data_IF_255960885394
#
_entry.id   IF_255960885394
#
_cell.length_a   1.000
_cell.length_b   1.000
_cell.length_c   1.000
_cell.angle_alpha   90.00
_cell.angle_beta   90.00
_cell.angle_gamma   90.00
#
_symmetry.space_group_name_H-M   'P 1'
#
loop_
_entity.id
_entity.type
_entity.pdbx_description
1 polymer ?
#
# COMPACT_ATOMS: atom_id res chain seq x y z
N UNK A 1 -3.77 7.83 -30.16
CA UNK A 1 -3.52 6.05 -30.97
C UNK A 1 -4.93 5.37 -29.98
N UNK A 2 -5.60 4.71 -30.54
CA UNK A 2 -6.13 3.84 -30.56
C UNK A 2 -5.49 3.24 -28.98
N UNK A 3 -4.34 2.70 -28.82
CA UNK A 3 -3.74 2.30 -27.72
C UNK A 3 -3.06 3.06 -26.85
N UNK A 4 -3.31 4.52 -26.86
CA UNK A 4 -2.80 5.95 -25.34
C UNK A 4 -3.53 6.43 -25.91
N UNK A 5 -4.38 6.70 -24.40
CA UNK A 5 -5.39 7.79 -24.27
C UNK A 5 -4.72 8.71 -23.30
N UNK A 6 -4.85 10.21 -23.42
CA UNK A 6 -4.53 10.98 -22.34
C UNK A 6 -5.98 11.34 -21.96
N UNK A 7 -5.56 11.00 -20.58
CA UNK A 7 -7.10 11.99 -19.22
C UNK A 7 -6.56 13.49 -19.01
N UNK A 8 -6.13 14.68 -19.33
CA UNK A 8 -6.58 15.20 -18.60
C UNK A 8 -6.79 15.51 -17.25
N UNK A 9 -6.09 15.81 -16.40
CA UNK A 9 -6.44 15.51 -14.66
C UNK A 9 -6.62 17.34 -14.32
N UNK A 10 -7.93 17.60 -13.46
CA UNK A 10 -7.79 19.05 -13.19
C UNK A 10 -6.90 18.94 -11.40
N UNK A 11 -6.79 17.79 -10.92
CA UNK A 11 -6.26 17.78 -9.68
C UNK A 11 -4.78 17.10 -9.60
N UNK A 12 -4.25 18.00 -9.78
CA UNK A 12 -2.70 16.95 -9.69
C UNK A 12 -1.96 16.46 -8.65
N UNK A 13 -2.99 17.28 -7.81
CA UNK A 13 -2.51 17.15 -6.09
C UNK A 13 -2.58 15.72 -5.60
N UNK A 14 -4.14 15.97 -6.13
CA UNK A 14 -4.75 14.16 -5.84
C UNK A 14 -4.36 13.27 -6.73
N UNK A 15 -3.78 13.39 -7.81
CA UNK A 15 -3.12 12.49 -8.64
C UNK A 15 -1.19 12.13 -7.80
N UNK A 16 -0.80 12.73 -7.81
CA UNK A 16 0.25 12.63 -6.90
C UNK A 16 0.37 11.91 -5.32
N UNK A 17 -0.82 12.25 -4.59
CA UNK A 17 -1.02 11.58 -3.18
C UNK A 17 -1.64 10.14 -3.62
N UNK A 18 -2.59 9.83 -4.43
CA UNK A 18 -2.75 8.89 -4.75
C UNK A 18 -1.84 7.76 -5.51
N UNK A 19 -0.97 8.22 -6.07
CA UNK A 19 0.35 8.05 -6.70
C UNK A 19 1.83 7.49 -5.63
N UNK A 20 1.47 8.53 -4.48
CA UNK A 20 2.41 7.64 -3.29
C UNK A 20 1.68 6.93 -2.30
N UNK A 21 0.39 6.66 -2.25
CA UNK A 21 -0.36 6.17 -1.23
C UNK A 21 -0.44 4.79 -1.33
N UNK A 22 -0.41 4.30 -3.01
CA UNK A 22 -0.66 3.17 -3.93
C UNK A 22 0.18 2.02 -3.34
N UNK A 23 1.72 2.88 -3.17
CA UNK A 23 2.85 1.65 -3.02
C UNK A 23 2.41 1.65 -1.72
N UNK A 24 2.15 2.03 -0.58
CA UNK A 24 1.80 1.05 0.70
C UNK A 24 0.86 0.09 0.98
N UNK A 25 -0.09 0.07 -0.02
CA UNK A 25 -1.26 -0.72 -0.33
C UNK A 25 -0.38 -2.02 -1.27
N UNK A 26 0.57 -1.20 -2.21
CA UNK A 26 1.10 -2.60 -2.79
C UNK A 26 2.06 -3.51 -2.12
N UNK A 27 2.63 -2.78 -0.81
CA UNK A 27 3.97 -3.26 0.19
C UNK A 27 2.42 -4.10 0.56
N UNK A 28 1.37 -3.87 1.25
CA UNK A 28 0.54 -5.18 2.17
C UNK A 28 0.13 -6.15 1.05
N UNK A 29 -0.09 -6.01 -0.03
CA UNK A 29 -0.37 -7.18 -0.85
C UNK A 29 0.97 -7.78 -0.81
N UNK A 30 1.93 -7.28 -1.23
CA UNK A 30 2.86 -8.22 -1.03
C UNK A 30 3.09 -9.31 -0.20
N UNK A 31 3.01 -8.70 1.14
CA UNK A 31 3.14 -8.92 2.49
C UNK A 31 1.99 -10.73 2.52
N UNK A 32 0.31 -10.93 1.43
CA UNK A 32 -0.07 -11.98 1.34
C UNK A 32 0.55 -12.74 0.77
N UNK A 33 1.76 -12.30 -0.33
CA UNK A 33 2.31 -13.16 -1.83
C UNK A 33 3.49 -13.80 -0.60
N UNK A 34 4.35 -12.95 0.20
CA UNK A 34 5.47 -13.33 0.92
C UNK A 34 4.62 -14.60 1.86
N UNK A 35 3.65 -14.18 2.41
CA UNK A 35 3.09 -15.63 3.68
C UNK A 35 2.40 -17.05 2.61
N UNK A 36 2.30 -16.24 1.61
CA UNK A 36 1.43 -17.68 1.05
C UNK A 36 2.55 -18.41 0.65
N UNK A 37 4.19 -18.20 0.03
CA UNK A 37 5.01 -18.95 -0.24
C UNK A 37 5.91 -20.17 1.08
N UNK A 38 5.57 -19.29 2.60
CA UNK A 38 5.84 -19.96 3.36
C UNK A 38 5.01 -20.71 3.74
N UNK A 39 4.10 -21.16 3.29
CA UNK A 39 2.57 -21.72 3.66
C UNK A 39 1.59 -21.47 5.27
N UNK A 40 1.63 -20.66 5.26
CA UNK A 40 1.02 -19.65 6.50
C UNK A 40 -0.03 -19.10 6.06
N UNK A 41 -0.73 -18.21 6.53
CA UNK A 41 -1.45 -17.24 5.74
C UNK A 41 -1.62 -16.90 4.25
N UNK A 42 -2.37 -17.27 3.25
CA UNK A 42 -2.16 -16.38 2.05
C UNK A 42 -3.50 -16.99 1.11
N UNK A 43 -3.75 -16.30 -0.17
CA UNK A 43 -4.70 -16.13 -1.01
C UNK A 43 -5.17 -15.23 -1.59
N UNK A 44 -5.62 -15.36 -2.64
CA UNK A 44 -6.39 -14.21 -3.29
C UNK A 44 -7.29 -13.42 -2.52
N UNK A 45 -8.19 -14.38 -1.53
CA UNK A 45 -9.45 -13.75 -0.75
C UNK A 45 -8.64 -12.61 0.47
N UNK A 46 -7.97 -13.17 0.64
CA UNK A 46 -6.77 -12.53 1.74
C UNK A 46 -6.25 -10.95 1.31
N UNK A 47 -5.79 -11.20 0.33
CA UNK A 47 -5.43 -10.00 -0.88
C UNK A 47 -6.21 -9.02 -1.26
N UNK A 48 -7.56 -9.67 -1.76
CA UNK A 48 -8.54 -8.75 -1.82
C UNK A 48 -9.12 -8.29 -0.46
N UNK A 49 -9.33 -8.93 0.42
CA UNK A 49 -9.61 -7.99 1.90
C UNK A 49 -8.48 -6.88 1.86
N UNK A 50 -7.21 -6.72 2.16
CA UNK A 50 -6.05 -6.18 2.39
C UNK A 50 -6.08 -4.99 1.10
N UNK A 51 -6.19 -5.34 0.09
CA UNK A 51 -5.94 -4.06 -0.61
C UNK A 51 -7.57 -3.34 -0.61
N UNK A 52 -8.73 -3.74 -0.49
CA UNK A 52 -9.88 -2.73 -0.10
C UNK A 52 -9.82 -2.26 1.32
N UNK A 53 -9.08 -3.14 2.14
CA UNK A 53 -8.61 -1.93 3.67
C UNK A 53 -7.77 -0.73 2.88
N UNK A 54 -6.72 -0.98 2.29
CA UNK A 54 -6.08 0.64 2.14
C UNK A 54 -6.43 0.99 1.14
N UNK A 55 -7.32 0.60 -0.08
CA UNK A 55 -8.02 1.66 -0.53
C UNK A 55 -9.40 2.62 0.18
N UNK A 56 -10.04 1.83 0.40
CA UNK A 56 -10.69 2.58 1.74
C UNK A 56 -10.28 3.39 2.56
N UNK A 57 -9.07 3.11 3.54
CA UNK A 57 -8.38 4.25 4.38
C UNK A 57 -7.63 5.42 3.24
N UNK A 58 -7.38 5.01 1.73
CA UNK A 58 -6.96 6.09 0.79
C UNK A 58 -8.14 7.30 0.46
N UNK A 59 -9.45 6.59 0.35
CA UNK A 59 -10.67 7.36 -0.23
C UNK A 59 -10.99 8.59 1.38
N UNK A 60 -10.41 7.70 2.24
CA UNK A 60 -11.01 8.37 3.59
C UNK A 60 -9.95 9.42 4.09
N UNK A 61 -8.61 8.98 3.75
CA UNK A 61 -7.03 9.74 4.41
C UNK A 61 -7.22 10.84 3.07
N UNK A 62 -6.89 10.67 1.95
CA UNK A 62 -6.39 11.89 0.73
C UNK A 62 -7.45 13.12 0.05
N UNK A 63 -8.62 12.49 1.04
CA UNK A 63 -9.09 13.81 0.23
C UNK A 63 -9.01 15.12 1.74
N UNK A 64 -9.11 14.19 2.90
CA UNK A 64 -8.44 15.20 4.44
C UNK A 64 -7.18 16.27 4.11
N UNK A 65 -6.19 15.67 3.16
CA UNK A 65 -4.90 15.97 2.83
C UNK A 65 -4.52 16.70 1.77
N UNK A 66 -6.20 16.90 0.75
CA UNK A 66 -6.37 17.75 -0.45
C UNK A 66 -6.35 17.13 -1.80
N UNK A 67 -6.59 16.09 -1.70
CA UNK A 67 -7.02 15.21 -2.78
C UNK A 67 -8.55 15.64 -3.19
N UNK A 68 -8.87 15.61 -4.27
CA UNK A 68 -10.52 15.61 -4.86
C UNK A 68 -10.97 14.14 -4.91
N UNK A 69 -12.22 13.50 -4.02
CA UNK A 69 -13.02 12.82 -3.94
C UNK A 69 -12.89 11.49 -5.26
N UNK A 70 -13.15 12.66 -6.12
CA UNK A 70 -13.77 11.53 -7.80
C UNK A 70 -12.03 10.80 -8.31
N UNK A 71 -10.72 11.62 -7.67
CA UNK A 71 -9.65 11.09 -8.31
C UNK A 71 -9.24 9.24 -7.52
N UNK A 72 -9.91 9.20 -6.61
CA UNK A 72 -9.79 7.61 -6.20
C UNK A 72 -10.47 6.64 -7.30
N UNK A 73 -11.20 7.17 -7.91
CA UNK A 73 -11.95 6.13 -8.83
C UNK A 73 -11.45 6.53 -10.71
N UNK A 74 -10.49 7.34 -10.48
CA UNK A 74 -10.08 6.96 -12.15
C UNK A 74 -8.33 6.73 -12.05
N UNK A 75 -8.19 6.87 -13.37
CA UNK A 75 -7.04 6.07 -13.53
C UNK A 75 -5.73 6.25 -12.81
N UNK A 76 -5.44 7.79 -12.41
CA UNK A 76 -4.81 7.70 -11.11
C UNK A 76 -4.82 7.36 -9.75
N UNK A 77 -6.24 7.08 -9.49
CA UNK A 77 -6.32 6.49 -8.27
C UNK A 77 -6.41 4.94 -8.24
N UNK A 78 -7.88 4.32 -8.21
CA UNK A 78 -7.77 2.84 -8.48
C UNK A 78 -7.24 1.83 -9.72
N UNK A 79 -6.80 2.77 -10.68
CA UNK A 79 -6.63 1.88 -12.33
C UNK A 79 -4.75 1.70 -11.51
N UNK A 80 -4.65 3.04 -11.41
CA UNK A 80 -2.79 2.67 -11.02
C UNK A 80 -2.61 2.27 -9.88
N UNK A 81 -3.34 2.13 -9.05
CA UNK A 81 -3.40 0.90 -7.52
C UNK A 81 -3.68 -0.23 -7.90
N UNK A 82 -4.65 -0.80 -8.76
CA UNK A 82 -4.69 -1.98 -9.35
C UNK A 82 -3.52 -2.54 -9.89
N UNK A 83 -3.03 -1.79 -10.60
CA UNK A 83 -1.55 -2.53 -11.67
C UNK A 83 -0.69 -2.78 -10.66
N UNK A 84 -0.48 -1.51 -9.46
CA UNK A 84 0.99 -1.95 -8.57
C UNK A 84 0.91 -2.70 -7.80
N UNK A 85 0.10 -2.39 -6.99
CA UNK A 85 -0.85 -3.87 -6.27
C UNK A 85 -0.71 -5.61 -6.97
N UNK A 86 -1.24 -5.71 -8.01
CA UNK A 86 -1.20 -6.79 -8.46
C UNK A 86 -0.04 -7.62 -9.77
N UNK A 87 0.65 -6.11 -10.30
CA UNK A 87 1.99 -6.56 -11.10
C UNK A 87 3.20 -7.48 -10.03
N UNK A 88 3.55 -8.48 -10.81
CA UNK A 88 4.60 -9.65 -10.32
C UNK A 88 5.77 -8.81 -10.01
N UNK A 89 5.96 -7.35 -10.66
CA UNK A 89 7.37 -6.96 -11.09
C UNK A 89 7.55 -5.62 -10.01
N UNK A 90 6.57 -5.30 -9.67
CA UNK A 90 6.25 -4.00 -8.83
C UNK A 90 6.93 -3.93 -7.50
N UNK A 91 8.22 -3.34 -7.31
CA UNK A 91 9.17 -3.17 -6.33
C UNK A 91 8.65 -2.84 -4.53
N UNK A 92 7.59 -2.29 -4.76
CA UNK A 92 6.58 -2.20 -3.76
C UNK A 92 6.33 -3.61 -3.35
N UNK A 93 5.68 -4.32 -4.25
CA UNK A 93 4.80 -5.58 -3.80
C UNK A 93 5.50 -6.37 -3.27
N UNK A 94 6.98 -6.55 -4.51
CA UNK A 94 8.13 -7.47 -3.78
C UNK A 94 9.17 -7.55 -2.49
N UNK A 95 9.15 -5.95 -1.76
CA UNK A 95 9.37 -5.91 -0.56
C UNK A 95 8.30 -5.99 0.42
N UNK A 96 7.38 -6.18 0.54
CA UNK A 96 6.24 -6.44 0.93
C UNK A 96 6.10 -8.33 0.60
N UNK A 97 6.65 -8.86 0.11
CA UNK A 97 6.82 -10.17 -0.21
C UNK A 97 7.67 -10.78 0.59
N UNK A 98 8.97 -10.08 0.68
CA UNK A 98 9.94 -10.27 1.27
C UNK A 98 10.11 -10.05 2.77
N UNK A 99 9.28 -8.98 3.35
CA UNK A 99 8.95 -9.14 4.71
C UNK A 99 7.96 -10.16 5.06
N UNK A 100 6.80 -10.68 4.04
CA UNK A 100 5.76 -11.85 4.48
C UNK A 100 6.58 -13.04 4.05
N UNK A 101 7.80 -13.46 4.01
CA UNK A 101 8.77 -14.27 4.02
C UNK A 101 9.24 -14.57 5.58
N UNK A 102 9.24 -13.19 6.24
CA UNK A 102 9.43 -13.48 7.61
C UNK A 102 10.96 -12.21 7.85
N UNK A 103 11.75 -11.74 6.40
CA UNK A 103 12.77 -10.90 6.57
C UNK A 103 12.27 -9.83 7.49
N UNK A 104 12.77 -9.25 8.62
CA UNK A 104 13.25 -7.92 8.69
C UNK A 104 13.20 -6.66 7.64
N UNK A 105 13.04 -5.05 7.92
CA UNK A 105 12.85 -4.32 6.78
C UNK A 105 14.08 -4.29 6.40
N UNK A 106 15.40 -4.10 7.40
CA UNK A 106 16.83 -4.23 6.74
C UNK A 106 17.78 -5.10 5.86
N UNK A 107 16.48 -6.64 6.24
CA UNK A 107 17.60 -7.83 5.51
C UNK A 107 16.74 -7.82 4.13
N UNK A 108 15.59 -7.08 4.27
CA UNK A 108 15.08 -7.22 2.91
C UNK A 108 15.32 -5.86 2.03
N UNK A 109 15.60 -4.73 2.64
CA UNK A 109 16.32 -3.84 1.94
C UNK A 109 17.73 -4.15 1.33
N UNK A 110 18.46 -4.81 2.03
CA UNK A 110 19.91 -5.13 1.53
C UNK A 110 19.38 -6.18 0.35
N UNK A 111 18.39 -6.99 0.27
CA UNK A 111 18.82 -8.01 -0.90
C UNK A 111 17.63 -7.27 -1.93
N UNK A 112 17.39 -6.02 -1.80
CA UNK A 112 16.67 -5.11 -3.15
C UNK A 112 17.84 -4.06 -3.44
N UNK A 113 18.22 -3.93 -4.94
CA UNK A 113 18.58 -3.57 -5.71
C UNK A 113 18.35 -1.51 -6.50
N UNK A 114 16.96 -1.66 -5.61
CA UNK A 114 16.21 -0.21 -6.09
C UNK A 114 15.47 -0.02 -4.95
N UNK A 115 15.11 1.24 -4.22
CA UNK A 115 14.31 1.76 -3.44
C UNK A 115 13.00 1.36 -3.68
N UNK A 116 12.22 0.61 -2.59
CA UNK A 116 10.90 0.52 -2.15
C UNK A 116 9.98 1.76 -1.84
N UNK A 117 9.33 2.49 -2.59
CA UNK A 117 8.81 3.71 -2.00
C UNK A 117 7.60 3.83 -1.03
N UNK A 118 7.24 2.40 -0.74
CA UNK A 118 6.18 2.19 -0.01
C UNK A 118 6.60 2.44 1.21
N UNK A 119 7.80 2.62 1.80
CA UNK A 119 8.10 2.11 2.80
C UNK A 119 8.33 3.89 3.14
N UNK A 120 8.65 4.52 2.77
CA UNK A 120 8.89 5.89 2.92
C UNK A 120 7.48 6.65 2.54
N UNK A 121 6.54 6.38 1.61
CA UNK A 121 5.34 6.64 1.73
C UNK A 121 4.62 6.21 3.34
N UNK A 122 4.86 5.20 3.88
CA UNK A 122 3.67 5.00 4.47
C UNK A 122 4.55 5.66 6.01
N UNK A 123 5.44 5.94 6.02
CA UNK A 123 6.40 7.00 7.02
C UNK A 123 5.54 8.25 7.10
N UNK A 124 5.42 8.89 5.85
CA UNK A 124 5.17 9.92 5.46
C UNK A 124 3.85 10.32 6.41
N UNK A 125 3.18 9.17 5.72
CA UNK A 125 0.77 9.17 5.92
C UNK A 125 0.63 9.26 7.17
N UNK A 126 1.73 8.44 8.01
CA UNK A 126 1.79 8.15 9.73
C UNK A 126 2.24 9.60 9.84
N UNK A 127 3.15 10.55 9.61
CA UNK A 127 3.63 11.59 10.27
C UNK A 127 2.61 12.97 9.85
N UNK A 128 1.89 12.49 8.08
CA UNK A 128 0.62 13.28 8.51
C UNK A 128 -0.64 13.17 8.59
N UNK A 129 -0.78 12.05 9.02
CA UNK A 129 -2.38 11.45 9.38
C UNK A 129 -2.21 12.41 11.04
N UNK A 130 -0.85 11.63 12.08
CA UNK A 130 -0.63 12.62 13.13
C UNK A 130 -0.80 14.00 13.51
N UNK A 131 -0.22 15.02 12.25
CA UNK A 131 0.47 16.13 12.25
C UNK A 131 -1.45 16.71 12.15
N UNK A 132 -2.46 15.62 10.94
CA UNK A 132 -4.08 16.21 11.10
C UNK A 132 -5.10 15.81 11.41
N UNK A 133 -4.90 15.09 13.01
CA UNK A 133 -5.66 14.04 13.95
C UNK A 133 -6.05 13.19 13.43
N UNK A 134 -6.17 12.90 12.15
CA UNK A 134 -6.65 12.09 11.32
C UNK A 134 -6.39 10.35 11.30
N UNK A 135 -7.41 9.38 11.24
CA UNK A 135 -7.18 7.88 11.70
C UNK A 135 -6.75 7.41 10.98
N UNK A 136 -5.56 6.26 10.77
CA UNK A 136 -5.02 5.57 9.79
C UNK A 136 -4.72 4.48 9.87
N UNK A 137 -5.81 3.29 10.49
CA UNK A 137 -5.40 2.27 11.47
C UNK A 137 -4.70 1.07 10.00
N UNK A 138 -5.22 0.98 8.69
CA UNK A 138 -4.16 0.57 7.48
C UNK A 138 -2.80 0.67 7.67
N UNK A 139 -2.40 2.18 7.65
CA UNK A 139 -1.52 2.62 7.28
C UNK A 139 -0.39 1.99 8.34
N UNK A 140 -0.81 2.33 9.98
CA UNK A 140 -0.81 2.50 10.98
C UNK A 140 -0.13 0.66 11.54
N UNK A 141 -0.93 0.19 10.99
CA UNK A 141 -0.73 -1.64 11.08
C UNK A 141 0.88 -1.62 9.89
N UNK A 142 0.81 -1.05 9.03
CA UNK A 142 2.48 -1.61 7.78
C UNK A 142 2.93 -0.81 8.50
N UNK A 143 3.62 0.30 9.29
CA UNK A 143 4.31 0.87 10.04
C UNK A 143 4.80 0.46 11.40
N UNK A 144 4.14 -0.32 11.98
CA UNK A 144 4.20 -1.40 13.22
C UNK A 144 4.96 -2.51 12.63
N UNK A 145 4.75 -3.24 11.78
CA UNK A 145 4.95 -3.86 10.70
C UNK A 145 6.98 -3.65 10.46
N UNK A 146 6.71 -2.49 9.72
CA UNK A 146 8.28 -1.66 9.48
C UNK A 146 8.76 -1.59 10.27
N UNK A 147 8.58 -1.49 12.26
CA UNK A 147 9.55 -1.22 12.79
C UNK A 147 9.75 -2.24 13.07
N UNK A 148 9.30 -3.55 13.45
CA UNK A 148 9.44 -5.23 13.86
C UNK A 148 8.74 -5.45 14.97
N UNK A 149 7.65 -4.63 15.20
CA UNK A 149 6.85 -4.70 16.76
C UNK A 149 5.72 -5.98 16.46
N UNK A 150 5.35 -6.09 14.94
CA UNK A 150 4.69 -7.19 14.77
C UNK A 150 5.33 -7.93 13.66
N UNK A 151 4.80 -9.17 13.96
CA UNK A 151 5.01 -10.09 12.00
C UNK A 151 4.15 -9.76 10.87
N UNK A 152 4.49 -10.62 9.81
CA UNK A 152 3.83 -9.80 8.97
C UNK A 152 2.52 -10.75 8.87
N UNK A 153 1.84 -11.64 9.83
CA UNK A 153 0.68 -12.34 9.54
C UNK A 153 0.01 -11.74 10.67
N UNK A 154 0.54 -11.18 11.85
CA UNK A 154 -0.14 -10.32 12.78
C UNK A 154 -0.78 -8.85 11.98
N UNK A 155 0.15 -8.30 11.24
CA UNK A 155 -0.35 -7.32 10.24
C UNK A 155 -1.38 -7.79 9.43
N UNK A 156 -1.08 -8.74 8.71
CA UNK A 156 -2.84 -8.96 7.88
C UNK A 156 -3.66 -8.70 9.17
N UNK A 157 -3.70 -9.87 9.90
CA UNK A 157 -4.88 -9.57 10.89
C UNK A 157 -5.32 -8.67 11.18
N UNK A 158 -4.65 -7.52 12.12
CA UNK A 158 -5.13 -6.41 12.07
C UNK A 158 -5.92 -5.43 10.95
N UNK A 159 -5.27 -5.87 9.80
CA UNK A 159 -5.85 -5.07 8.49
C UNK A 159 -7.22 -5.84 8.26
N UNK A 160 -7.45 -6.96 8.52
CA UNK A 160 -8.55 -7.62 7.64
C UNK A 160 -9.79 -6.93 8.86
N UNK A 161 -8.97 -6.65 10.03
CA UNK A 161 -10.01 -6.72 11.51
C UNK A 161 -10.32 -5.42 10.99
N UNK A 162 -10.40 -4.45 9.88
CA UNK A 162 -10.87 -3.20 10.08
C UNK A 162 -12.37 -2.88 8.77
N UNK A 163 -12.07 -4.72 8.18
CA UNK A 163 -13.54 -4.36 7.34
C UNK A 163 -14.70 -4.66 7.54
#
# INVERSE_FOLDING_TARGET
>A
TPTFILHPASDPAGAELWGAFKNVVALACGLVDGLKKTGSLGGDNLKAAIFNAGFREGCLLLPQLGARAEVAFGPAGLGDLYVTATSPYGRNRRMGEKLGTGLSLDEALAEMTMVAEGVRAARMFIKRAEDENISVPFTKAINTLLDGDIDAEECCRRIVALN
#
